data_IF_388291598125
#
_entry.id   IF_388291598125
#
_cell.length_a   1.000
_cell.length_b   1.000
_cell.length_c   1.000
_cell.angle_alpha   90.00
_cell.angle_beta   90.00
_cell.angle_gamma   90.00
#
_symmetry.space_group_name_H-M   'P 1'
#
loop_
_entity.id
_entity.type
_entity.pdbx_description
1 polymer ?
#
# COMPACT_ATOMS: atom_id res chain seq x y z
N UNK A 1 13.22 -7.19 17.01
CA UNK A 1 12.46 -6.27 16.57
C UNK A 1 11.07 -7.37 16.46
N UNK A 2 9.96 -6.20 16.41
CA UNK A 2 8.22 -6.98 16.81
C UNK A 2 8.06 -7.98 15.82
N UNK A 3 8.46 -7.25 14.03
CA UNK A 3 8.09 -7.45 12.63
C UNK A 3 9.42 -8.38 11.92
N UNK A 4 10.39 -9.13 12.82
CA UNK A 4 11.07 -9.90 12.34
C UNK A 4 12.30 -9.00 11.36
N UNK A 5 12.64 -9.49 9.96
CA UNK A 5 13.21 -9.01 8.77
C UNK A 5 12.06 -8.27 8.25
N UNK A 6 12.46 -7.94 7.30
CA UNK A 6 11.65 -6.92 6.30
C UNK A 6 10.76 -7.73 5.64
N UNK A 7 10.86 -8.63 4.76
CA UNK A 7 10.35 -9.81 4.31
C UNK A 7 9.08 -10.28 5.38
N UNK A 8 9.17 -10.80 6.53
CA UNK A 8 8.51 -10.90 7.35
C UNK A 8 7.27 -9.72 7.89
N UNK A 9 8.14 -8.85 8.00
CA UNK A 9 7.34 -7.46 8.13
C UNK A 9 6.41 -7.43 7.08
N UNK A 10 6.93 -7.47 6.00
CA UNK A 10 5.75 -7.47 5.10
C UNK A 10 4.67 -8.40 4.87
N UNK A 11 4.86 -9.40 5.29
CA UNK A 11 3.76 -10.62 5.31
C UNK A 11 3.19 -10.73 6.38
N UNK A 12 3.62 -9.64 7.20
CA UNK A 12 2.58 -9.90 8.49
C UNK A 12 1.96 -8.65 8.59
N UNK A 13 2.15 -7.97 7.71
CA UNK A 13 1.35 -6.41 8.17
C UNK A 13 0.61 -6.99 6.74
N UNK A 14 1.07 -7.20 5.67
CA UNK A 14 -0.29 -7.51 4.37
C UNK A 14 -1.29 -8.47 4.51
N UNK A 15 -0.73 -9.34 5.35
CA UNK A 15 -1.91 -10.08 6.26
C UNK A 15 -2.90 -9.49 7.11
N UNK A 16 -2.32 -8.37 7.56
CA UNK A 16 -3.62 -8.00 8.62
C UNK A 16 -4.63 -7.12 7.56
N UNK A 17 -4.27 -6.56 6.92
CA UNK A 17 -4.28 -5.32 5.52
C UNK A 17 -5.77 -6.60 4.97
N UNK A 18 -5.21 -7.72 4.34
CA UNK A 18 -6.02 -8.82 3.74
C UNK A 18 -7.16 -9.14 4.79
N UNK A 19 -6.83 -9.32 6.22
CA UNK A 19 -7.92 -9.55 7.11
C UNK A 19 -9.24 -8.40 7.20
N UNK A 20 -8.48 -7.17 7.18
CA UNK A 20 -9.58 -6.13 7.29
C UNK A 20 -10.61 -5.88 6.36
N UNK A 21 -9.75 -6.46 5.06
CA UNK A 21 -10.53 -6.65 3.56
C UNK A 21 -11.33 -7.34 3.81
N UNK A 22 -11.13 -8.42 4.14
CA UNK A 22 -12.05 -9.44 3.97
C UNK A 22 -13.05 -9.26 5.22
N UNK A 23 -13.09 -8.67 6.24
CA UNK A 23 -13.82 -8.30 7.44
C UNK A 23 -15.02 -7.48 6.78
N UNK A 24 -14.41 -6.39 5.36
CA UNK A 24 -15.22 -5.76 4.96
C UNK A 24 -16.32 -6.66 3.82
N UNK A 25 -16.19 -7.88 3.73
CA UNK A 25 -16.68 -8.56 2.37
C UNK A 25 -15.81 -9.05 0.97
N UNK A 26 -14.52 -8.48 0.96
CA UNK A 26 -13.94 -8.37 0.07
C UNK A 26 -13.25 -10.04 -0.29
N UNK A 27 -13.09 -10.48 -1.27
CA UNK A 27 -12.26 -11.73 -1.30
C UNK A 27 -10.92 -11.27 -1.41
N UNK A 28 -10.20 -10.98 -0.61
CA UNK A 28 -8.64 -10.61 -0.13
C UNK A 28 -8.01 -11.81 -0.04
N UNK A 29 -6.89 -11.95 -0.93
CA UNK A 29 -5.78 -13.14 -0.50
C UNK A 29 -3.97 -12.29 -0.35
N UNK A 30 -3.34 -13.02 -0.31
CA UNK A 30 -1.92 -12.66 -0.75
C UNK A 30 -1.81 -13.88 -1.89
N UNK A 31 -1.09 -13.37 -2.48
CA UNK A 31 -0.50 -13.75 -3.73
C UNK A 31 0.68 -14.61 -3.12
N UNK A 32 0.84 -15.65 -4.25
CA UNK A 32 1.66 -16.75 -3.58
C UNK A 32 3.17 -16.31 -3.82
N UNK A 33 4.16 -16.73 -3.06
CA UNK A 33 5.28 -16.57 -3.22
C UNK A 33 5.77 -16.65 -5.07
N UNK A 34 6.09 -15.64 -5.26
CA UNK A 34 6.93 -14.83 -6.74
C UNK A 34 7.85 -14.94 -6.95
N UNK A 35 9.31 -15.46 -7.95
CA UNK A 35 10.71 -14.75 -7.87
C UNK A 35 10.38 -13.61 -7.92
N UNK A 36 11.53 -12.52 -7.31
CA UNK A 36 11.59 -11.30 -6.89
C UNK A 36 11.62 -10.56 -8.48
N UNK A 37 10.70 -10.00 -8.62
CA UNK A 37 10.19 -8.95 -9.68
C UNK A 37 11.36 -7.57 -9.60
N UNK A 38 12.17 -7.66 -11.33
CA UNK A 38 12.98 -6.26 -11.01
C UNK A 38 12.45 -5.38 -10.91
N UNK A 39 13.02 -4.14 -10.63
CA UNK A 39 12.60 -2.47 -10.25
C UNK A 39 12.23 -2.48 -11.37
N UNK A 40 12.08 -2.71 -12.32
CA UNK A 40 11.70 -2.70 -13.81
C UNK A 40 10.45 -3.04 -14.53
N UNK A 41 9.78 -4.34 -13.22
CA UNK A 41 8.50 -4.62 -13.57
C UNK A 41 7.46 -4.15 -13.86
N UNK A 42 7.59 -2.82 -14.08
CA UNK A 42 6.04 -1.63 -14.85
C UNK A 42 6.10 -1.01 -13.57
N UNK A 43 4.57 -0.61 -13.66
CA UNK A 43 3.40 0.46 -13.07
C UNK A 43 3.50 -0.70 -11.39
N UNK A 44 3.46 -0.09 -10.37
CA UNK A 44 3.08 -0.86 -8.98
C UNK A 44 1.84 -1.71 -9.00
N UNK A 45 0.81 -1.38 -9.34
CA UNK A 45 -0.13 -2.10 -9.71
C UNK A 45 -0.24 -3.63 -11.10
N UNK A 46 0.40 -3.57 -12.00
CA UNK A 46 0.95 -4.83 -13.04
C UNK A 46 0.85 -6.10 -12.77
N UNK A 47 1.90 -5.80 -11.57
CA UNK A 47 2.70 -7.46 -11.60
C UNK A 47 2.37 -7.77 -9.64
N UNK A 48 2.02 -9.01 -9.17
CA UNK A 48 1.95 -9.60 -7.73
C UNK A 48 2.85 -9.99 -7.94
N UNK A 49 3.69 -8.98 -6.89
CA UNK A 49 5.11 -9.51 -6.05
C UNK A 49 4.69 -10.73 -5.06
N UNK A 50 5.33 -11.57 -4.55
CA UNK A 50 4.70 -12.54 -3.10
C UNK A 50 4.36 -12.10 -1.96
N UNK A 51 3.31 -11.84 -2.17
CA UNK A 51 2.89 -11.44 -0.63
C UNK A 51 2.39 -10.13 -0.73
N UNK A 52 1.66 -9.91 -1.71
CA UNK A 52 0.72 -8.75 -2.26
C UNK A 52 -0.57 -8.81 -1.92
N UNK A 53 -1.61 -8.18 -1.64
CA UNK A 53 -2.32 -8.07 -1.25
C UNK A 53 -3.92 -8.30 -2.84
N UNK A 54 -4.75 -9.29 -3.16
CA UNK A 54 -4.80 -9.68 -4.07
C UNK A 54 -6.42 -9.64 -3.55
N UNK A 55 -7.38 -9.25 -5.08
CA UNK A 55 -9.00 -8.98 -5.08
C UNK A 55 -9.34 -9.64 -6.18
N UNK A 56 -10.05 -10.66 -6.46
CA UNK A 56 -10.38 -11.10 -7.68
C UNK A 56 -9.11 -11.54 -8.69
N UNK A 57 -7.87 -11.90 -8.40
CA UNK A 57 -6.76 -11.91 -8.84
C UNK A 57 -6.12 -10.97 -9.28
N UNK A 58 -6.29 -9.71 -8.90
CA UNK A 58 -5.37 -8.11 -9.13
C UNK A 58 -5.08 -7.76 -7.85
N UNK A 59 -4.03 -6.99 -8.18
CA UNK A 59 -3.17 -6.33 -6.90
C UNK A 59 -3.94 -5.05 -6.55
N UNK A 60 -4.62 -4.87 -5.08
CA UNK A 60 -5.49 -3.95 -4.58
C UNK A 60 -4.87 -2.73 -3.82
N UNK A 61 -3.56 -3.51 -3.06
CA UNK A 61 -2.44 -2.63 -2.12
C UNK A 61 -0.88 -2.32 -3.27
N UNK A 62 -0.66 -1.49 -3.35
CA UNK A 62 0.82 -0.69 -3.60
C UNK A 62 1.38 -0.23 -2.10
N UNK A 63 2.45 -0.59 -1.96
CA UNK A 63 3.16 -0.81 -0.61
C UNK A 63 4.79 -0.13 -0.60
N UNK A 64 5.47 0.58 0.28
CA UNK A 64 7.25 0.53 0.48
C UNK A 64 7.01 0.40 2.14
N UNK A 65 8.17 -0.23 1.97
CA UNK A 65 9.00 0.18 3.66
C UNK A 65 10.29 0.29 3.66
N UNK A 66 10.72 0.80 4.32
CA UNK A 66 11.93 1.74 5.08
C UNK A 66 11.99 1.27 6.66
N UNK A 67 13.20 0.91 7.09
CA UNK A 67 14.06 0.43 8.39
C UNK A 67 15.03 1.32 8.90
N UNK A 68 14.64 1.81 9.38
CA UNK A 68 16.51 2.44 9.82
C UNK A 68 16.65 2.30 12.06
N UNK A 69 17.23 1.23 12.31
CA UNK A 69 17.80 0.84 13.44
C UNK A 69 16.54 -0.35 13.57
N UNK A 70 15.42 0.01 14.84
CA UNK A 70 14.35 -0.79 15.63
C UNK A 70 13.18 -0.09 14.56
N UNK A 71 13.40 1.38 13.96
CA UNK A 71 11.93 2.06 13.50
C UNK A 71 11.81 1.40 12.28
N UNK A 72 10.50 0.89 11.93
CA UNK A 72 9.99 0.54 10.84
C UNK A 72 8.52 1.61 10.02
N UNK A 73 8.69 1.83 8.81
CA UNK A 73 7.88 2.21 8.23
C UNK A 73 7.36 1.50 7.03
N UNK A 74 5.80 1.34 7.56
CA UNK A 74 5.09 0.83 6.07
C UNK A 74 3.83 1.76 5.78
N UNK A 75 4.24 2.10 4.20
CA UNK A 75 3.21 3.01 4.04
C UNK A 75 2.53 2.67 2.88
N UNK A 76 1.71 3.17 2.09
CA UNK A 76 0.94 2.53 0.54
C UNK A 76 -0.20 3.64 0.38
N UNK A 77 -1.08 2.74 -0.71
CA UNK A 77 -1.87 3.20 -1.14
C UNK A 77 -2.96 2.42 -1.22
N UNK A 78 -4.02 1.96 -0.95
CA UNK A 78 -5.30 0.55 -1.19
C UNK A 78 -6.03 1.39 -2.46
N UNK A 79 -6.37 0.61 -3.68
CA UNK A 79 -7.38 0.69 -4.69
C UNK A 79 -8.80 1.01 -4.06
N UNK A 80 -9.42 2.03 -3.84
CA UNK A 80 -10.79 2.07 -3.03
C UNK A 80 -11.67 2.23 -4.51
N UNK A 81 -11.63 2.82 -5.95
CA UNK A 81 -12.45 2.59 -6.71
C UNK A 81 -11.17 2.63 -7.85
N UNK A 82 -11.99 2.13 -8.89
CA UNK A 82 -11.13 1.85 -10.26
C UNK A 82 -11.71 3.19 -11.35
N UNK A 83 -10.19 4.18 -11.04
CA UNK A 83 -10.06 5.33 -12.54
C UNK A 83 -8.67 5.03 -12.60
N UNK A 84 -8.43 3.87 -13.05
CA UNK A 84 -7.34 3.51 -13.80
C UNK A 84 -7.13 4.45 -15.87
N UNK A 85 -8.22 4.82 -15.94
CA UNK A 85 -8.36 5.84 -16.73
C UNK A 85 -7.62 6.73 -16.90
N UNK A 86 -7.71 7.64 -16.07
CA UNK A 86 -6.40 8.17 -15.49
C UNK A 86 -5.02 8.27 -15.54
N UNK A 87 -5.09 6.96 -15.14
CA UNK A 87 -3.50 6.18 -14.84
C UNK A 87 -3.08 6.30 -15.92
N UNK A 88 -3.97 5.69 -17.29
CA UNK A 88 -3.66 5.49 -18.44
C UNK A 88 -3.29 6.80 -19.39
N UNK A 89 -4.22 8.03 -18.90
CA UNK A 89 -3.86 9.33 -19.78
C UNK A 89 -2.50 10.12 -19.15
N UNK A 90 -1.95 9.54 -17.90
CA UNK A 90 -0.68 10.52 -17.13
C UNK A 90 0.51 9.55 -17.62
N UNK A 91 0.29 8.41 -17.77
CA UNK A 91 1.40 7.41 -17.95
C UNK A 91 2.34 7.60 -19.22
N UNK A 92 3.57 7.56 -19.46
CA UNK A 92 4.45 7.68 -20.24
C UNK A 92 5.21 6.16 -20.60
N UNK A 93 4.86 5.43 -21.68
CA UNK A 93 5.36 4.29 -22.04
C UNK A 93 4.72 3.41 -22.39
N UNK A 94 4.40 2.65 -23.60
CA UNK A 94 3.26 1.28 -23.97
C UNK A 94 3.47 0.14 -22.79
N UNK A 95 4.35 -0.29 -22.47
CA UNK A 95 4.46 -1.33 -21.40
C UNK A 95 3.78 -1.15 -20.30
N UNK A 96 3.86 0.33 -19.61
CA UNK A 96 2.98 0.44 -18.93
C UNK A 96 1.66 0.60 -19.03
N UNK A 97 1.31 1.23 -19.90
CA UNK A 97 -0.28 1.21 -20.12
C UNK A 97 -0.90 0.30 -21.05
N UNK A 98 -0.51 -0.76 -21.34
CA UNK A 98 -0.82 -1.87 -21.21
C UNK A 98 -1.07 -2.75 -20.03
N UNK A 99 -0.16 -3.34 -19.10
CA UNK A 99 -0.34 -3.22 -17.94
C UNK A 99 -1.43 -2.73 -16.86
N UNK A 100 -1.91 -1.58 -16.88
CA UNK A 100 -3.01 -0.61 -16.86
C UNK A 100 -4.43 -1.12 -16.69
N UNK A 101 -4.18 -1.37 -18.80
CA UNK A 101 -5.14 -1.89 -19.41
C UNK A 101 -5.96 -3.41 -18.93
N UNK A 102 -5.13 -3.86 -18.86
CA UNK A 102 -5.18 -5.83 -18.16
C UNK A 102 -5.18 -5.47 -16.61
N UNK A 103 -5.01 -4.51 -16.29
CA UNK A 103 -5.38 -4.13 -14.78
C UNK A 103 -6.96 -3.23 -14.37
N UNK A 104 -7.66 -3.59 -15.93
CA UNK A 104 -9.15 -2.71 -15.61
C UNK A 104 -10.11 -3.49 -15.61
N UNK A 105 -10.86 -3.28 -14.34
CA UNK A 105 -11.93 -4.51 -14.14
C UNK A 105 -12.25 -4.59 -12.42
N UNK A 106 -12.74 -4.06 -11.75
CA UNK A 106 -13.05 -4.83 -10.35
C UNK A 106 -12.00 -5.07 -9.33
N UNK A 107 -11.50 -4.32 -8.83
CA UNK A 107 -10.53 -4.33 -7.50
C UNK A 107 -11.29 -3.95 -6.41
N UNK A 108 -12.64 -3.45 -6.51
CA UNK A 108 -13.59 -2.62 -5.48
C UNK A 108 -15.00 -4.06 -5.37
N UNK A 109 -14.88 -4.34 -4.37
CA UNK A 109 -15.81 -5.40 -3.64
C UNK A 109 -17.13 -4.36 -3.85
N UNK A 110 -17.50 -3.11 -3.66
CA UNK A 110 -18.83 -2.93 -2.73
C UNK A 110 -17.97 -1.36 -3.52
N UNK A 111 -18.83 -0.53 -4.60
CA UNK A 111 -18.42 1.04 -5.15
C UNK A 111 -18.99 2.11 -3.98
N UNK A 112 -19.64 1.73 -2.74
CA UNK A 112 -19.93 2.82 -1.96
C UNK A 112 -19.36 2.60 -0.90
N UNK A 113 -17.85 1.66 -0.79
CA UNK A 113 -17.06 1.52 0.27
C UNK A 113 -16.50 2.68 0.09
N UNK A 114 -15.86 3.58 1.59
CA UNK A 114 -15.44 4.18 1.45
C UNK A 114 -14.02 4.21 2.72
N UNK A 115 -13.11 5.41 2.18
CA UNK A 115 -11.54 5.52 3.19
C UNK A 115 -11.72 5.32 4.75
N UNK A 116 -12.92 5.84 5.33
CA UNK A 116 -12.85 5.66 6.71
C UNK A 116 -13.55 4.22 6.72
N UNK A 117 -14.33 3.61 6.28
CA UNK A 117 -14.67 2.48 7.01
C UNK A 117 -13.19 1.20 6.26
N UNK A 118 -12.59 1.59 5.34
CA UNK A 118 -11.49 0.96 5.44
C UNK A 118 -10.27 1.30 6.46
N UNK A 119 -10.19 2.71 6.84
CA UNK A 119 -9.34 2.92 8.04
C UNK A 119 -10.17 1.95 9.05
N UNK A 120 -10.95 2.42 9.69
CA UNK A 120 -12.19 1.48 10.90
C UNK A 120 -11.65 -0.03 11.12
N UNK A 121 -11.72 -0.29 9.96
CA UNK A 121 -11.49 -2.17 9.58
C UNK A 121 -9.86 -2.63 9.48
N UNK A 122 -9.25 -1.60 8.96
CA UNK A 122 -7.33 -1.69 9.59
C UNK A 122 -7.17 -1.37 10.81
N UNK A 123 -7.74 -0.10 11.70
CA UNK A 123 -7.73 -0.45 13.18
C UNK A 123 -8.52 -1.60 13.91
N UNK A 124 -8.85 -2.16 13.39
CA UNK A 124 -10.16 -3.14 13.95
C UNK A 124 -9.18 -4.59 13.98
N UNK A 125 -8.50 -4.84 12.65
CA UNK A 125 -7.55 -6.06 12.45
C UNK A 125 -6.65 -5.36 13.33
N UNK A 126 -6.10 -4.66 13.36
CA UNK A 126 -4.51 -4.38 13.78
C UNK A 126 -4.71 -4.66 15.22
N UNK A 127 -5.82 -3.72 16.12
CA UNK A 127 -5.93 -4.17 17.73
C UNK A 127 -6.11 -5.64 18.15
N UNK A 128 -7.10 -6.34 16.80
CA UNK A 128 -7.15 -7.76 17.07
C UNK A 128 -6.18 -8.47 17.13
N UNK A 129 -5.14 -8.30 16.26
CA UNK A 129 -4.35 -9.02 15.91
C UNK A 129 -2.89 -9.12 16.14
N UNK A 130 -2.75 -7.76 16.60
CA UNK A 130 -1.12 -7.16 17.51
C UNK A 130 -1.50 -6.53 18.85
N UNK A 131 -0.62 -7.23 19.91
CA UNK A 131 -0.73 -7.12 21.06
C UNK A 131 -0.29 -5.47 21.49
N UNK A 132 -0.72 -4.79 22.72
CA UNK A 132 -0.45 -3.61 22.68
C UNK A 132 -1.05 -2.39 22.96
N UNK A 133 -0.73 -1.09 23.24
CA UNK A 133 -1.84 -0.27 23.48
C UNK A 133 -1.82 0.60 22.02
N UNK A 134 -3.36 0.92 21.76
CA UNK A 134 -3.04 1.49 20.75
C UNK A 134 -4.28 2.76 20.60
N UNK A 135 -3.37 3.77 21.42
CA UNK A 135 -3.93 4.95 21.18
C UNK A 135 -3.82 6.05 20.02
N UNK A 136 -5.15 7.09 19.74
CA UNK A 136 -4.97 7.85 18.48
C UNK A 136 -3.82 8.16 18.81
N UNK A 137 -2.77 9.03 17.68
CA UNK A 137 -1.76 9.96 17.50
C UNK A 137 -1.71 10.92 18.97
N UNK A 138 -0.95 10.99 19.69
CA UNK A 138 -0.90 12.00 20.70
C UNK A 138 -0.41 13.34 19.58
N UNK A 139 -0.79 14.71 20.12
CA UNK A 139 -0.29 15.80 19.51
C UNK A 139 0.62 15.34 18.18
N UNK A 140 -0.12 15.34 17.37
CA UNK A 140 0.84 15.19 15.83
C UNK A 140 1.46 17.13 15.63
N UNK A 141 1.79 17.83 16.25
CA UNK A 141 2.00 19.28 15.97
C UNK A 141 3.55 19.13 15.98
N UNK A 142 4.35 18.06 16.57
CA UNK A 142 5.92 17.84 16.59
C UNK A 142 5.94 17.35 15.80
N UNK A 143 5.66 16.02 15.17
CA UNK A 143 5.70 15.82 14.18
C UNK A 143 5.57 16.25 12.60
N UNK A 144 4.79 17.45 12.39
CA UNK A 144 4.52 18.01 11.69
C UNK A 144 5.67 19.21 11.87
N UNK A 145 5.82 19.90 12.54
CA UNK A 145 6.47 20.79 12.60
C UNK A 145 8.04 20.51 11.84
N UNK A 146 8.28 19.06 12.41
CA UNK A 146 9.62 18.41 12.37
C UNK A 146 9.29 18.09 10.41
N UNK A 147 8.60 17.58 10.03
CA UNK A 147 8.18 17.18 8.37
C UNK A 147 8.66 18.52 8.26
N UNK A 148 8.14 19.95 8.44
CA UNK A 148 7.89 20.93 7.73
C UNK A 148 8.94 21.36 7.31
N UNK A 149 10.12 21.52 8.19
CA UNK A 149 11.40 21.50 7.80
C UNK A 149 12.05 20.92 6.46
N UNK A 150 11.60 19.77 5.91
CA UNK A 150 11.75 18.85 4.83
C UNK A 150 11.01 19.33 3.73
N UNK A 151 10.38 20.20 4.03
CA UNK A 151 9.28 21.22 2.90
C UNK A 151 10.42 21.52 1.55
N UNK A 152 11.54 22.57 1.84
CA UNK A 152 12.45 22.71 0.83
C UNK A 152 12.88 21.86 -0.12
N UNK A 153 13.05 20.43 0.93
CA UNK A 153 13.62 19.46 0.10
C UNK A 153 12.68 18.67 -0.97
N UNK A 154 11.60 18.51 -0.23
CA UNK A 154 10.16 17.94 -0.92
C UNK A 154 9.23 18.07 -2.26
N UNK A 155 9.58 20.20 -2.04
CA UNK A 155 9.61 20.72 -3.38
C UNK A 155 10.62 21.01 -4.31
N UNK A 156 12.01 20.40 -4.12
CA UNK A 156 12.90 20.46 -4.95
C UNK A 156 12.87 20.00 -6.35
N UNK A 157 12.60 20.36 -7.62
CA UNK A 157 12.67 19.21 -8.66
C UNK A 157 14.49 18.93 -8.92
N UNK A 158 15.46 18.88 -8.17
CA UNK A 158 16.33 17.94 -8.37
C UNK A 158 16.30 17.16 -7.53
N UNK A 159 15.45 16.95 -6.26
CA UNK A 159 15.13 15.90 -5.46
C UNK A 159 14.11 14.82 -6.23
N UNK A 160 12.84 15.19 -6.76
CA UNK A 160 11.83 14.72 -7.31
C UNK A 160 12.42 14.23 -9.01
N UNK A 161 13.19 14.64 -9.45
CA UNK A 161 13.69 14.01 -10.61
C UNK A 161 14.77 13.70 -10.54
N UNK A 162 15.62 13.34 -9.54
CA UNK A 162 16.76 12.51 -9.19
C UNK A 162 16.70 11.58 -9.56
N UNK A 163 17.17 10.64 -10.58
CA UNK A 163 17.68 9.05 -11.38
C UNK A 163 18.73 8.51 -10.36
#
# INVERSE_FOLDING_TARGET
ARFGSLPAAYLEIHGMLADALQGLGASASLAPPVRAVSLDAGPCFSQPAGGEIMIGGRKVVGSAQFRQGTALLQHGSILLQENQSILLSLTRGAIIAQSLQQSRGSANPDPQLRGRQVAEAIQASAGARWSGEWNPAPDVEPALHGASSLFPHYRSAEWTWAR
#
